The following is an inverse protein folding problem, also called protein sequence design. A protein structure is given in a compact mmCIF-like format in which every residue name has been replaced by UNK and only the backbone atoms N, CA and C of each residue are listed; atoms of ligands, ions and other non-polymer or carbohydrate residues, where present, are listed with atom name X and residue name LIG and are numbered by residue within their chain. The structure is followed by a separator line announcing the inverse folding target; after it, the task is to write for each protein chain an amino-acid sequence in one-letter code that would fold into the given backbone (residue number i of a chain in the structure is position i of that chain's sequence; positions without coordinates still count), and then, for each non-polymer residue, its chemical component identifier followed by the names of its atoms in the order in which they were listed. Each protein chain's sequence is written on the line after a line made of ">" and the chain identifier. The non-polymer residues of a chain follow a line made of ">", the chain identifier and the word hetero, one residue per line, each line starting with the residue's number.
data_IF_073190154061
#
_entry.id   IF_073190154061
#
_cell.length_a   1.000
_cell.length_b   1.000
_cell.length_c   1.000
_cell.angle_alpha   90.00
_cell.angle_beta   90.00
_cell.angle_gamma   90.00
#
_symmetry.space_group_name_H-M   'P 1'
#
loop_
_entity.id
_entity.type
_entity.pdbx_description
1 polymer ?
#
# COMPACT_ATOMS: atom_id res chain seq x y z
N UNK A 1 8.22 -6.55 -18.33
CA UNK A 1 8.43 -5.19 -18.69
C UNK A 1 7.78 -4.13 -18.12
N UNK A 2 6.82 -3.90 -17.59
CA UNK A 2 6.33 -3.26 -16.97
C UNK A 2 6.81 -2.58 -15.74
N UNK A 3 7.86 -3.47 -14.75
CA UNK A 3 9.02 -2.88 -13.83
C UNK A 3 9.68 -2.08 -14.51
N UNK A 4 10.55 -2.56 -15.50
CA UNK A 4 11.39 -1.89 -16.14
C UNK A 4 11.23 -0.78 -16.32
N UNK A 5 9.91 -0.54 -16.97
CA UNK A 5 9.71 0.77 -17.30
C UNK A 5 9.56 1.90 -16.25
N UNK A 6 8.45 0.88 -15.38
CA UNK A 6 8.82 2.09 -13.91
C UNK A 6 10.05 2.27 -13.17
N UNK A 7 11.01 1.49 -13.54
CA UNK A 7 12.25 1.63 -12.86
C UNK A 7 13.14 2.93 -13.90
N UNK A 8 13.02 2.69 -15.19
CA UNK A 8 13.70 3.52 -16.17
C UNK A 8 12.70 4.64 -16.22
N UNK A 9 11.85 5.51 -15.52
CA UNK A 9 10.81 6.04 -15.27
C UNK A 9 11.95 7.33 -14.81
N UNK A 10 12.89 6.81 -13.57
CA UNK A 10 13.74 7.50 -12.89
C UNK A 10 14.98 7.92 -14.21
N UNK A 11 15.30 8.91 -14.52
CA UNK A 11 16.32 9.63 -15.63
C UNK A 11 17.81 9.37 -15.16
N UNK A 12 17.85 8.80 -13.39
CA UNK A 12 19.36 8.61 -13.66
C UNK A 12 19.54 6.84 -13.41
N UNK A 13 18.04 6.19 -13.80
CA UNK A 13 18.07 4.81 -14.01
C UNK A 13 18.91 4.21 -15.71
N UNK A 14 19.66 4.04 -15.52
CA UNK A 14 20.10 3.26 -17.34
C UNK A 14 20.30 1.90 -17.18
N UNK A 15 20.97 1.45 -17.62
CA UNK A 15 20.83 -0.27 -18.22
C UNK A 15 20.78 -1.03 -16.91
N UNK A 16 19.44 -1.71 -16.92
CA UNK A 16 19.01 -2.77 -15.95
C UNK A 16 19.23 -4.22 -16.44
N UNK A 17 20.04 -4.62 -15.91
CA UNK A 17 20.47 -6.26 -16.23
C UNK A 17 18.73 -7.19 -15.98
N UNK A 18 18.93 -8.34 -16.26
CA UNK A 18 17.86 -8.83 -17.11
C UNK A 18 16.64 -9.56 -15.28
N UNK A 19 17.83 -9.66 -14.44
CA UNK A 19 17.49 -10.42 -13.34
C UNK A 19 16.95 -9.69 -12.19
N UNK A 20 17.00 -8.11 -12.57
CA UNK A 20 16.72 -7.61 -11.48
C UNK A 20 15.01 -6.96 -11.44
N UNK A 21 14.72 -6.74 -12.60
CA UNK A 21 13.18 -6.86 -12.54
C UNK A 21 12.48 -8.13 -11.81
N UNK A 22 12.62 -9.02 -12.34
CA UNK A 22 12.54 -10.39 -11.53
C UNK A 22 12.69 -10.60 -10.05
N UNK A 23 13.42 -10.18 -10.00
CA UNK A 23 13.63 -9.80 -7.89
C UNK A 23 12.82 -9.15 -7.70
N UNK A 24 13.07 -7.51 -7.92
CA UNK A 24 11.80 -6.20 -7.84
C UNK A 24 10.60 -7.03 -8.08
N UNK A 25 10.16 -7.63 -8.57
CA UNK A 25 8.57 -8.21 -9.35
C UNK A 25 8.30 -9.34 -7.46
N UNK A 26 9.50 -10.23 -7.38
CA UNK A 26 9.08 -11.19 -6.10
C UNK A 26 8.91 -10.74 -4.79
N UNK A 27 9.86 -9.31 -4.71
CA UNK A 27 10.09 -8.61 -3.52
C UNK A 27 9.10 -7.50 -3.31
N UNK A 28 8.03 -7.10 -4.75
CA UNK A 28 6.71 -6.51 -4.48
C UNK A 28 5.25 -7.47 -3.93
N UNK A 29 5.85 -8.74 -4.23
CA UNK A 29 4.59 -9.90 -4.36
C UNK A 29 4.60 -10.20 -2.49
N UNK A 30 6.15 -10.19 -2.06
CA UNK A 30 6.16 -10.17 -0.91
C UNK A 30 5.65 -9.25 0.28
N UNK A 31 6.28 -8.01 -0.05
CA UNK A 31 5.48 -6.84 0.50
C UNK A 31 4.01 -6.71 0.53
N UNK A 32 3.48 -6.50 -0.77
CA UNK A 32 1.81 -6.41 -0.61
C UNK A 32 1.12 -8.18 0.01
N UNK A 33 1.93 -9.00 -0.08
CA UNK A 33 1.39 -10.11 1.05
C UNK A 33 1.65 -9.95 2.79
N UNK A 34 2.79 -9.17 2.64
CA UNK A 34 2.58 -8.81 4.19
C UNK A 34 1.90 -7.40 4.76
N UNK A 35 1.43 -6.56 3.28
CA UNK A 35 0.68 -5.59 3.74
C UNK A 35 -0.57 -5.65 4.08
N UNK A 36 -1.24 -6.24 2.91
CA UNK A 36 -2.33 -7.15 2.94
C UNK A 36 -2.83 -8.08 4.21
N UNK A 37 -2.35 -9.08 5.15
CA UNK A 37 -2.32 -9.57 5.41
C UNK A 37 -2.46 -8.83 7.02
N UNK A 38 -1.61 -8.27 7.53
CA UNK A 38 -1.95 -7.34 8.48
C UNK A 38 -3.03 -6.26 8.18
N UNK A 39 -3.27 -5.50 6.98
CA UNK A 39 -4.26 -4.68 7.22
C UNK A 39 -5.49 -5.40 7.11
N UNK A 40 -5.77 -6.86 7.05
CA UNK A 40 -6.77 -7.84 7.21
C UNK A 40 -7.19 -8.11 8.66
N UNK A 41 -5.92 -8.43 9.48
CA UNK A 41 -6.22 -8.56 10.97
C UNK A 41 -6.46 -7.21 11.89
N UNK A 42 -6.47 -6.56 11.15
CA UNK A 42 -6.93 -5.05 11.73
C UNK A 42 -8.82 -4.51 11.47
N UNK A 43 -8.64 -5.58 9.98
CA UNK A 43 -10.04 -5.11 9.09
C UNK A 43 -11.17 -6.35 10.49
N UNK A 44 -10.10 -7.34 11.00
CA UNK A 44 -10.76 -8.46 11.92
C UNK A 44 -11.06 -8.06 13.53
N UNK A 45 -10.21 -7.64 13.68
CA UNK A 45 -9.85 -6.84 14.98
C UNK A 45 -11.33 -5.90 15.15
N UNK A 46 -11.12 -5.06 14.00
CA UNK A 46 -12.22 -4.08 14.13
C UNK A 46 -13.87 -4.37 13.78
N UNK A 47 -14.05 -5.48 13.50
CA UNK A 47 -15.30 -6.59 13.37
C UNK A 47 -15.87 -6.55 11.97
N UNK A 48 -14.67 -6.12 10.84
CA UNK A 48 -15.52 -5.54 9.69
C UNK A 48 -14.83 -6.69 8.95
N UNK A 49 -15.88 -7.48 7.80
CA UNK A 49 -15.62 -8.28 6.84
C UNK A 49 -14.67 -7.71 5.82
N UNK A 50 -15.09 -6.72 5.59
CA UNK A 50 -14.12 -6.02 4.38
C UNK A 50 -13.33 -5.08 5.05
N UNK A 51 -12.06 -5.62 3.55
CA UNK A 51 -11.01 -4.34 3.81
C UNK A 51 -11.06 -2.49 3.49
N UNK A 52 -10.66 -1.65 4.23
CA UNK A 52 -11.25 -0.53 3.52
C UNK A 52 -9.99 -0.05 3.90
N UNK A 53 -9.99 1.77 3.53
CA UNK A 53 -9.09 2.48 3.72
C UNK A 53 -8.94 2.49 5.16
N UNK A 54 -9.33 2.98 5.76
CA UNK A 54 -9.52 2.94 6.89
C UNK A 54 -9.03 1.96 8.04
N UNK A 55 -8.57 0.66 7.49
CA UNK A 55 -8.03 0.08 8.16
C UNK A 55 -6.29 0.43 7.58
N UNK A 56 -5.88 0.77 6.19
CA UNK A 56 -4.71 0.97 5.67
C UNK A 56 -4.13 1.77 6.45
N UNK A 57 -5.15 3.32 7.04
CA UNK A 57 -4.82 4.36 7.60
C UNK A 57 -4.56 3.66 9.50
N UNK A 58 -4.12 2.52 9.76
CA UNK A 58 -3.73 2.36 10.83
C UNK A 58 -2.87 2.71 11.50
N UNK A 59 -2.45 2.85 12.84
CA UNK A 59 -0.91 3.57 13.17
C UNK A 59 -0.11 2.36 13.33
N UNK A 60 -0.25 1.04 13.07
CA UNK A 60 0.03 -0.24 13.01
C UNK A 60 0.61 -0.30 11.47
N UNK A 61 -0.37 0.03 10.54
CA UNK A 61 0.26 0.02 9.22
C UNK A 61 1.23 1.14 8.95
N UNK A 62 0.49 2.21 9.30
CA UNK A 62 1.51 3.46 9.26
C UNK A 62 3.34 3.64 9.72
N UNK A 63 3.30 2.67 10.89
CA UNK A 63 4.41 2.34 11.38
C UNK A 63 5.36 1.57 10.39
N UNK A 64 4.59 0.12 10.17
CA UNK A 64 5.09 -1.06 9.73
C UNK A 64 5.17 -1.10 8.28
N UNK A 65 5.13 0.23 7.61
CA UNK A 65 5.17 0.54 5.88
C UNK A 65 5.72 1.87 5.81
N UNK A 66 6.66 2.25 6.47
CA UNK A 66 7.70 3.65 6.05
C UNK A 66 7.36 3.93 4.93
N UNK A 67 7.80 2.82 3.93
CA UNK A 67 7.54 3.26 2.61
C UNK A 67 6.23 3.75 1.73
N UNK A 68 5.24 3.12 2.32
CA UNK A 68 3.88 4.00 1.93
C UNK A 68 2.90 5.29 2.72
N UNK A 69 3.98 5.72 4.10
CA UNK A 69 3.17 6.36 4.78
C UNK A 69 2.39 7.76 3.81
N UNK A 70 3.10 8.38 3.23
CA UNK A 70 3.15 9.28 2.25
C UNK A 70 2.16 9.51 1.91
N UNK A 71 1.91 8.02 1.24
CA UNK A 71 1.02 7.56 -0.12
C UNK A 71 -0.70 7.35 0.85
N UNK A 72 -0.48 6.81 1.75
CA UNK A 72 -1.36 6.30 2.94
C UNK A 72 -2.07 7.51 3.63
N UNK A 73 -1.62 8.59 3.89
CA UNK A 73 -2.31 10.43 4.14
C UNK A 73 -3.04 10.73 3.35
N UNK A 74 -2.88 10.56 1.42
CA UNK A 74 -3.64 10.92 0.99
C UNK A 74 -5.09 10.08 0.39
N UNK A 75 -5.05 9.19 1.44
CA UNK A 75 -6.20 8.35 1.05
C UNK A 75 -7.40 8.51 2.23
N UNK A 76 -6.87 9.24 3.45
CA UNK A 76 -8.03 9.91 4.10
C UNK A 76 -8.84 10.82 4.08
N UNK A 77 -8.41 11.89 2.83
CA UNK A 77 -9.28 12.54 2.30
C UNK A 77 -10.02 12.29 0.89
N UNK A 78 -10.11 10.84 0.94
CA UNK A 78 -10.96 9.88 0.04
C UNK A 78 -11.92 9.62 0.89
N UNK A 79 -12.16 9.76 2.17
CA UNK A 79 -13.67 9.57 2.34
C UNK A 79 -14.23 10.45 2.59
N UNK A 80 -15.04 10.67 1.55
CA UNK A 80 -16.72 11.44 2.08
C UNK A 80 -16.51 11.85 3.64
N UNK A 81 -16.28 13.41 3.61
CA UNK A 81 -16.89 13.81 4.96
C UNK A 81 -18.35 13.66 5.55
N UNK A 82 -18.92 13.16 4.35
CA UNK A 82 -20.85 12.67 4.08
C UNK A 82 -20.91 11.36 5.10
N UNK A 83 -19.86 11.13 5.04
CA UNK A 83 -20.04 9.29 5.82
C UNK A 83 -20.15 9.53 7.02
N UNK A 84 -19.60 10.62 7.57
CA UNK A 84 -19.03 10.88 8.91
C UNK A 84 -20.19 11.76 9.64
N UNK A 85 -21.14 12.20 8.84
CA UNK A 85 -22.41 12.71 8.98
C UNK A 85 -23.45 11.70 9.15
N UNK A 86 -23.44 11.17 8.81
CA UNK A 86 -24.68 10.12 8.97
C UNK A 86 -24.63 8.86 9.45
N UNK A 87 -23.54 8.89 10.32
CA UNK A 87 -23.23 8.15 11.24
C UNK A 87 -23.37 8.26 13.26
N UNK A 88 -23.91 9.83 13.02
CA UNK A 88 -24.74 10.10 14.09
C UNK A 88 -26.33 10.33 14.36
#
# INVERSE_FOLDING_TARGET
>A
ARIKKIMQADEDVGKIALAVPVLVSKALELFLQDLCDRTYEITLQRGAKTMNSLHLNSETIYNGFPIIRERIKDLQDFQPNWLIMYRK
#
